data_IF_598729105426
#
_entry.id   IF_598729105426
#
_cell.length_a   1.000
_cell.length_b   1.000
_cell.length_c   1.000
_cell.angle_alpha   90.00
_cell.angle_beta   90.00
_cell.angle_gamma   90.00
#
_symmetry.space_group_name_H-M   'P 1'
#
loop_
_entity.id
_entity.type
_entity.pdbx_description
1 polymer ?
#
# COMPACT_ATOMS: atom_id res chain seq x y z
N UNK A 1 -10.84 23.79 -11.85
CA UNK A 1 -10.12 24.88 -12.23
C UNK A 1 -8.69 24.26 -12.38
N UNK A 2 -7.64 25.08 -12.14
CA UNK A 2 -5.94 24.24 -12.37
C UNK A 2 -4.88 24.70 -11.39
N UNK A 3 -4.41 24.09 -10.91
CA UNK A 3 -3.03 24.07 -10.13
C UNK A 3 -2.32 25.52 -10.54
N UNK A 4 -1.92 26.29 -9.77
CA UNK A 4 -0.68 27.23 -10.02
C UNK A 4 0.45 26.60 -10.47
N UNK A 5 1.58 27.71 -11.63
CA UNK A 5 1.69 27.17 -12.58
C UNK A 5 3.21 28.69 -12.44
N UNK A 6 4.64 27.92 -12.93
CA UNK A 6 5.64 29.05 -12.53
C UNK A 6 5.72 30.70 -13.57
N UNK A 7 4.20 30.37 -14.79
CA UNK A 7 3.91 31.57 -15.40
C UNK A 7 2.87 32.19 -14.59
N UNK A 8 2.52 31.73 -13.70
CA UNK A 8 1.40 32.48 -13.06
C UNK A 8 1.70 33.77 -12.03
N UNK A 9 1.47 34.66 -11.84
CA UNK A 9 1.06 35.81 -10.85
C UNK A 9 0.36 36.47 -10.37
N UNK A 10 -0.41 36.61 -9.40
CA UNK A 10 -1.11 37.12 -8.64
C UNK A 10 -2.99 36.28 -8.79
N UNK A 11 -1.96 34.56 -8.74
CA UNK A 11 -3.11 34.07 -8.58
C UNK A 11 -3.14 32.87 -7.37
N UNK A 12 -4.15 32.13 -7.12
CA UNK A 12 -4.70 31.64 -5.59
C UNK A 12 -5.43 30.78 -6.14
N UNK A 13 -5.12 29.53 -5.02
CA UNK A 13 -5.88 28.55 -4.65
C UNK A 13 -6.73 28.48 -3.65
N UNK A 14 -7.99 28.74 -3.34
CA UNK A 14 -8.86 28.72 -2.20
C UNK A 14 -9.40 27.33 -1.68
N UNK A 15 -9.42 27.34 -0.22
CA UNK A 15 -10.76 26.24 0.17
C UNK A 15 -11.67 26.04 -0.69
N UNK A 16 -12.64 24.72 -0.63
CA UNK A 16 -13.97 24.89 -1.25
C UNK A 16 -15.06 25.39 -0.15
N UNK A 17 -14.67 25.66 1.16
CA UNK A 17 -15.72 26.17 2.24
C UNK A 17 -15.56 27.27 2.61
N UNK A 18 -14.13 27.95 2.75
CA UNK A 18 -13.95 29.13 2.27
C UNK A 18 -15.16 29.48 0.83
N UNK A 19 -13.96 29.48 -0.14
CA UNK A 19 -15.40 29.56 -1.45
C UNK A 19 -16.38 30.10 -1.20
N UNK A 20 -17.13 28.80 -0.70
CA UNK A 20 -18.84 28.66 -0.74
C UNK A 20 -18.88 29.75 0.60
N UNK A 21 -18.36 29.97 1.90
CA UNK A 21 -18.94 31.09 2.18
C UNK A 21 -19.13 32.38 1.97
N UNK A 22 -17.93 32.79 1.36
CA UNK A 22 -17.71 33.88 0.55
C UNK A 22 -18.16 34.16 -0.66
N UNK A 23 -19.14 33.30 -1.17
CA UNK A 23 -19.98 33.36 -2.71
C UNK A 23 -18.67 33.60 -3.73
N UNK A 24 -17.72 32.87 -4.18
CA UNK A 24 -16.44 33.12 -4.16
C UNK A 24 -16.38 31.78 -5.60
N UNK A 25 -16.22 31.54 -6.98
CA UNK A 25 -16.42 31.22 -7.95
C UNK A 25 -15.05 30.95 -8.33
N UNK A 26 -14.78 30.01 -9.71
CA UNK A 26 -13.42 29.97 -10.24
C UNK A 26 -13.64 31.76 -11.29
N UNK A 27 -12.58 32.24 -11.32
CA UNK A 27 -12.22 33.08 -12.01
C UNK A 27 -12.67 34.84 -10.66
N UNK A 28 -12.99 34.39 -9.85
CA UNK A 28 -13.77 35.48 -8.47
C UNK A 28 -11.98 36.28 -8.49
N UNK A 29 -11.94 37.35 -8.30
CA UNK A 29 -10.93 37.95 -7.51
C UNK A 29 -11.15 38.84 -6.22
N UNK A 30 -10.02 38.52 -5.24
CA UNK A 30 -9.78 38.93 -3.81
C UNK A 30 -9.02 39.83 -3.39
N UNK A 31 -8.87 40.53 -2.89
CA UNK A 31 -8.12 41.43 -2.21
C UNK A 31 -6.66 40.48 -0.95
N UNK A 32 -6.21 40.63 -0.95
CA UNK A 32 -4.89 40.04 0.04
C UNK A 32 -4.17 41.50 0.45
N UNK A 33 -4.27 41.57 2.01
CA UNK A 33 -3.06 42.15 2.77
C UNK A 33 -2.75 41.64 3.75
N UNK A 34 -1.30 42.41 3.58
CA UNK A 34 -0.22 41.40 5.02
C UNK A 34 -0.79 41.96 5.65
N UNK A 35 -0.56 40.81 6.98
CA UNK A 35 -0.63 40.64 8.03
C UNK A 35 0.24 41.62 8.87
N UNK A 36 -0.23 42.78 9.71
CA UNK A 36 1.17 43.94 10.42
C UNK A 36 1.45 42.73 12.09
N UNK A 37 0.08 41.68 11.95
CA UNK A 37 0.32 41.40 13.25
C UNK A 37 1.46 39.64 13.23
N UNK A 38 1.44 39.33 12.52
CA UNK A 38 2.26 38.21 12.02
C UNK A 38 3.85 38.55 12.16
N UNK A 39 4.26 37.19 12.81
CA UNK A 39 5.83 37.53 13.17
C UNK A 39 6.76 37.34 12.50
N UNK A 40 6.34 36.72 11.10
CA UNK A 40 6.74 36.52 9.92
C UNK A 40 6.88 37.57 8.50
N UNK A 41 6.11 38.52 9.15
CA UNK A 41 5.85 39.81 8.62
C UNK A 41 7.31 40.68 8.74
N UNK A 42 8.36 40.35 8.80
CA UNK A 42 9.79 41.48 9.12
C UNK A 42 10.17 42.35 8.72
N UNK A 43 9.19 42.48 7.63
CA UNK A 43 9.21 44.02 6.95
C UNK A 43 7.85 44.27 7.69
N UNK A 44 7.02 45.22 7.79
CA UNK A 44 5.83 45.45 8.69
C UNK A 44 4.98 46.37 7.48
N UNK A 45 5.01 45.07 6.19
CA UNK A 45 4.51 45.64 5.08
C UNK A 45 2.56 46.08 5.26
N UNK A 46 2.28 46.69 4.55
CA UNK A 46 0.68 47.26 4.65
C UNK A 46 0.24 46.78 2.96
N UNK A 47 0.95 46.43 2.30
CA UNK A 47 0.70 46.30 0.29
C UNK A 47 -0.60 44.97 0.63
N UNK A 48 -1.30 45.46 -0.53
CA UNK A 48 -2.72 44.83 -0.80
C UNK A 48 -2.58 44.42 -2.15
N UNK A 49 -2.54 43.16 -2.97
CA UNK A 49 -2.49 42.61 -3.69
C UNK A 49 -3.89 42.22 -4.11
N UNK A 50 -4.71 42.46 -5.33
CA UNK A 50 -5.34 41.83 -6.10
C UNK A 50 -5.32 40.44 -6.78
N UNK A 51 -5.98 39.37 -6.28
CA UNK A 51 -5.30 38.15 -6.73
C UNK A 51 -6.66 37.22 -7.25
N UNK A 52 -6.51 36.53 -8.66
CA UNK A 52 -7.59 35.56 -9.24
C UNK A 52 -7.84 34.24 -8.79
N UNK A 53 -8.70 33.94 -8.44
CA UNK A 53 -8.96 32.29 -7.67
C UNK A 53 -8.97 31.45 -9.65
N UNK A 54 -7.59 31.08 -9.54
CA UNK A 54 -8.03 30.05 -10.40
C UNK A 54 -7.98 28.55 -10.37
N UNK A 55 -8.04 28.19 -9.61
CA UNK A 55 -8.52 26.80 -8.80
C UNK A 55 -9.02 26.82 -7.01
N UNK A 56 -9.98 25.86 -7.20
CA UNK A 56 -10.27 25.44 -5.88
C UNK A 56 -9.91 23.90 -5.02
N UNK A 57 -9.44 24.10 -3.91
CA UNK A 57 -9.17 22.97 -3.22
C UNK A 57 -10.77 21.84 -2.73
N UNK A 58 -10.37 20.81 -1.77
CA UNK A 58 -10.83 20.12 -0.94
C UNK A 58 -9.90 19.32 -0.03
N UNK A 59 -9.96 20.16 1.39
CA UNK A 59 -9.15 18.81 2.14
C UNK A 59 -10.30 18.72 3.47
N UNK A 60 -10.28 17.83 4.58
CA UNK A 60 -11.07 18.09 5.66
C UNK A 60 -9.91 17.75 6.76
N UNK A 61 -9.87 18.45 7.83
CA UNK A 61 -8.71 18.27 9.06
C UNK A 61 -9.26 16.68 9.90
N UNK A 62 -8.97 15.63 9.52
CA UNK A 62 -9.16 14.52 10.00
C UNK A 62 -9.64 14.65 11.74
N UNK A 63 -8.73 15.79 12.36
CA UNK A 63 -8.89 15.98 13.52
C UNK A 63 -9.30 17.66 13.68
N UNK A 64 -9.84 18.15 14.94
CA UNK A 64 -10.76 18.52 15.06
C UNK A 64 -9.50 20.19 15.32
N UNK A 65 -9.49 20.99 14.51
CA UNK A 65 -8.54 22.06 14.87
C UNK A 65 -8.80 22.83 16.27
N UNK A 66 -7.79 22.84 16.74
CA UNK A 66 -7.32 23.54 18.19
C UNK A 66 -6.88 24.97 17.79
N UNK A 67 -5.78 25.54 16.85
CA UNK A 67 -5.45 26.52 16.68
C UNK A 67 -5.66 27.26 14.91
N UNK A 68 -6.04 28.49 15.20
CA UNK A 68 -6.57 28.83 13.64
C UNK A 68 -5.60 28.58 12.93
N UNK A 69 -4.24 28.29 13.03
CA UNK A 69 -3.34 27.88 11.94
C UNK A 69 -3.40 26.27 11.88
N UNK A 70 -4.60 25.66 11.97
CA UNK A 70 -4.78 24.13 12.03
C UNK A 70 -6.27 24.38 11.12
N UNK A 71 -6.75 25.10 10.49
CA UNK A 71 -7.81 25.58 9.33
C UNK A 71 -7.22 25.60 8.29
N UNK A 72 -7.99 24.28 7.54
CA UNK A 72 -6.94 23.78 6.49
C UNK A 72 -8.67 24.75 5.36
N UNK A 73 -9.41 25.23 5.96
CA UNK A 73 -10.37 25.85 5.44
C UNK A 73 -9.84 27.09 4.84
N UNK A 74 -9.01 27.73 5.78
CA UNK A 74 -8.35 28.70 5.33
C UNK A 74 -7.21 28.90 5.28
N UNK A 75 -6.46 27.99 4.15
CA UNK A 75 -5.19 27.41 3.80
C UNK A 75 -5.28 28.53 2.37
N UNK A 76 -4.44 29.72 1.89
CA UNK A 76 -4.04 29.86 0.94
C UNK A 76 -3.13 29.31 0.27
N UNK A 77 -3.07 28.93 -1.18
CA UNK A 77 -1.83 28.47 -2.22
C UNK A 77 -1.68 29.60 -3.35
N UNK A 78 -0.67 30.31 -3.41
CA UNK A 78 -0.44 31.81 -4.17
C UNK A 78 0.96 31.38 -4.74
N UNK A 79 1.31 32.29 -5.83
CA UNK A 79 2.55 32.49 -6.77
C UNK A 79 3.28 33.30 -5.51
N UNK A 80 4.51 33.07 -5.82
CA UNK A 80 5.88 33.68 -5.31
C UNK A 80 5.81 34.92 -5.68
N UNK A 81 4.96 35.78 -6.58
CA UNK A 81 5.23 37.17 -6.93
C UNK A 81 4.47 37.78 -5.78
N UNK A 82 3.35 36.64 -5.36
CA UNK A 82 2.01 37.46 -4.97
C UNK A 82 2.82 37.92 -3.49
N UNK A 83 3.16 36.69 -2.59
CA UNK A 83 3.96 36.54 -1.98
C UNK A 83 5.05 37.52 -1.47
N UNK A 84 5.61 37.92 -1.96
CA UNK A 84 6.78 38.78 -2.04
C UNK A 84 6.50 40.08 -2.12
N UNK A 85 5.46 40.36 -3.02
CA UNK A 85 4.61 41.99 -2.89
C UNK A 85 4.24 42.26 -1.37
N UNK A 86 3.36 41.16 -0.93
CA UNK A 86 2.62 41.58 0.06
C UNK A 86 3.77 41.29 1.29
N UNK A 87 4.43 40.43 1.73
CA UNK A 87 5.86 41.03 2.86
C UNK A 87 6.85 41.61 2.28
N UNK A 88 6.42 42.33 1.24
CA UNK A 88 7.76 43.58 0.99
C UNK A 88 9.07 42.83 0.34
N UNK A 89 9.33 41.78 0.35
CA UNK A 89 10.28 41.30 -0.06
C UNK A 89 10.75 41.51 -2.03
N UNK A 90 12.22 40.62 -2.05
CA UNK A 90 12.61 41.15 -3.57
C UNK A 90 13.16 39.67 -3.66
N UNK A 91 13.35 39.66 -5.09
CA UNK A 91 13.62 38.25 -5.50
C UNK A 91 15.35 38.06 -4.88
N UNK A 92 16.13 38.68 -4.41
CA UNK A 92 17.10 38.49 -4.17
C UNK A 92 17.14 38.71 -2.45
N UNK A 93 16.10 38.69 -1.86
CA UNK A 93 16.35 39.27 -0.37
C UNK A 93 14.89 37.52 0.17
N UNK A 94 13.90 37.29 -0.31
CA UNK A 94 12.95 36.38 0.26
C UNK A 94 13.36 35.43 0.85
N UNK A 95 12.62 35.00 1.54
CA UNK A 95 12.83 33.66 2.66
C UNK A 95 12.16 32.39 2.08
N UNK A 96 12.66 31.52 1.36
CA UNK A 96 12.12 30.11 1.92
C UNK A 96 11.94 29.73 2.89
N UNK A 97 11.00 29.21 4.02
CA UNK A 97 10.82 27.67 5.22
C UNK A 97 11.20 26.34 4.68
N UNK A 98 10.46 26.29 3.30
CA UNK A 98 11.02 24.66 2.74
C UNK A 98 10.81 24.96 1.26
N UNK A 99 11.85 23.59 1.18
CA UNK A 99 12.16 23.36 -0.71
C UNK A 99 12.03 21.86 -0.78
N UNK A 100 11.10 21.42 -1.40
CA UNK A 100 10.76 19.94 -1.81
C UNK A 100 11.61 19.97 -2.94
N UNK A 101 12.18 18.66 -3.67
CA UNK A 101 12.80 18.15 -4.54
C UNK A 101 12.60 16.92 -5.00
N UNK A 102 11.90 16.58 -6.19
CA UNK A 102 11.24 15.41 -6.86
C UNK A 102 12.86 14.59 -7.46
N UNK A 103 12.45 13.27 -7.35
CA UNK A 103 13.59 12.47 -8.07
C UNK A 103 12.73 11.27 -9.19
N UNK A 104 13.19 11.10 -9.77
CA UNK A 104 12.57 10.76 -10.91
C UNK A 104 12.64 8.78 -10.49
N UNK A 105 12.75 8.40 -9.42
CA UNK A 105 13.28 6.86 -8.83
C UNK A 105 12.77 6.93 -7.82
N UNK A 106 12.38 5.84 -6.92
CA UNK A 106 12.75 5.03 -5.71
C UNK A 106 13.34 4.67 -5.10
N UNK A 107 14.17 3.96 -6.27
CA UNK A 107 15.43 3.42 -5.61
C UNK A 107 16.91 3.90 -5.43
N UNK A 108 16.93 5.39 -5.71
CA UNK A 108 18.19 6.57 -5.18
C UNK A 108 17.99 7.19 -4.36
N UNK A 109 17.14 7.37 -3.14
CA UNK A 109 16.95 8.71 -2.83
C UNK A 109 18.20 8.58 -1.48
N UNK A 110 18.28 7.25 -1.10
CA UNK A 110 19.51 7.13 -0.36
C UNK A 110 20.77 7.74 -0.56
N UNK A 111 21.05 7.37 -2.00
CA UNK A 111 22.54 7.84 -2.83
C UNK A 111 22.46 9.57 -3.10
N UNK A 112 20.91 10.07 -4.03
CA UNK A 112 20.88 11.48 -3.80
C UNK A 112 20.93 12.06 -2.30
N UNK A 113 20.72 11.79 -1.20
CA UNK A 113 20.57 12.41 0.26
C UNK A 113 21.92 12.40 0.42
N UNK A 114 22.66 11.37 0.19
CA UNK A 114 24.34 11.36 0.52
C UNK A 114 24.93 12.15 -0.41
N UNK A 115 24.65 12.20 -1.44
CA UNK A 115 25.34 13.47 -2.30
C UNK A 115 25.01 14.54 -2.17
N UNK A 116 23.45 15.15 -1.66
CA UNK A 116 22.84 16.44 -1.27
C UNK A 116 23.78 16.53 0.10
N UNK A 117 24.24 16.01 1.23
CA UNK A 117 24.66 16.78 2.57
C UNK A 117 26.11 16.45 2.51
N UNK A 118 26.75 16.04 0.95
CA UNK A 118 27.83 16.77 0.92
C UNK A 118 28.25 17.67 0.10
N UNK A 119 27.11 18.86 -0.30
CA UNK A 119 26.97 20.01 -0.69
C UNK A 119 27.67 21.45 0.38
N UNK A 120 27.74 22.39 0.34
CA UNK A 120 28.58 23.23 1.33
C UNK A 120 27.72 24.39 1.81
N UNK A 121 26.17 23.34 2.32
CA UNK A 121 25.37 24.13 3.11
C UNK A 121 25.63 24.35 4.32
N UNK A 122 24.81 24.88 5.01
CA UNK A 122 25.06 25.15 6.49
C UNK A 122 24.19 24.17 6.91
N UNK A 123 24.36 22.42 7.41
CA UNK A 123 23.52 21.82 7.84
C UNK A 123 22.93 21.62 9.47
N UNK A 124 23.66 23.06 10.49
CA UNK A 124 23.19 23.08 10.96
C UNK A 124 21.69 24.25 11.49
N UNK A 125 21.97 25.09 10.00
CA UNK A 125 20.50 25.84 10.31
C UNK A 125 19.16 25.09 9.47
N UNK A 126 20.08 24.28 8.39
CA UNK A 126 19.25 23.62 7.47
C UNK A 126 19.08 22.08 7.73
N UNK A 127 17.59 21.56 7.95
CA UNK A 127 17.43 20.11 7.95
C UNK A 127 17.23 19.56 6.26
N UNK A 128 18.03 18.68 6.09
CA UNK A 128 17.28 17.32 4.88
C UNK A 128 16.52 16.53 4.76
N UNK A 129 15.47 16.59 5.01
CA UNK A 129 14.29 15.71 5.79
C UNK A 129 13.73 14.63 3.86
N UNK A 130 13.89 13.20 3.97
CA UNK A 130 13.32 12.48 3.29
C UNK A 130 11.88 12.53 3.15
N UNK A 131 11.45 12.66 2.06
CA UNK A 131 9.64 12.67 2.07
C UNK A 131 8.93 11.24 2.62
N UNK A 132 9.96 10.07 2.56
CA UNK A 132 9.63 8.59 3.28
C UNK A 132 9.48 8.59 4.90
N UNK A 133 9.71 9.69 5.49
CA UNK A 133 9.46 9.93 6.94
C UNK A 133 8.54 10.81 6.98
N UNK A 134 8.03 12.19 6.38
CA UNK A 134 7.22 12.55 5.85
C UNK A 134 6.00 11.48 5.80
N UNK A 135 5.80 10.71 4.47
CA UNK A 135 4.90 9.67 4.23
C UNK A 135 5.28 8.39 4.99
N UNK A 136 5.99 8.32 6.21
CA UNK A 136 6.35 7.11 7.05
C UNK A 136 5.64 6.50 7.54
N UNK A 137 4.15 6.88 7.97
CA UNK A 137 2.98 6.35 7.91
C UNK A 137 2.53 5.30 7.24
N UNK A 138 2.43 5.70 5.86
CA UNK A 138 1.96 4.96 4.57
C UNK A 138 3.01 4.26 4.00
N UNK A 139 4.22 4.25 4.35
CA UNK A 139 5.64 3.17 4.26
C UNK A 139 5.50 2.13 4.83
N UNK A 140 5.16 2.76 6.39
CA UNK A 140 4.81 1.50 7.15
C UNK A 140 3.29 1.18 7.45
N UNK A 141 2.90 1.43 6.77
CA UNK A 141 1.14 0.84 6.69
C UNK A 141 1.32 -0.18 5.00
N UNK A 142 2.28 0.48 4.53
CA UNK A 142 2.28 -0.76 2.77
C UNK A 142 3.46 -2.06 3.57
N UNK A 143 4.12 -1.81 4.12
CA UNK A 143 5.00 -2.69 4.94
C UNK A 143 4.39 -3.94 5.56
N UNK A 144 3.57 -3.21 6.66
CA UNK A 144 2.34 -3.95 7.34
C UNK A 144 1.63 -4.91 6.44
N UNK A 145 0.96 -4.37 5.43
CA UNK A 145 0.18 -4.30 4.65
C UNK A 145 1.13 -5.82 4.38
N UNK A 146 2.37 -6.01 3.09
CA UNK A 146 3.16 -6.69 3.14
C UNK A 146 3.43 -8.00 3.87
N UNK A 147 3.94 -7.10 5.22
CA UNK A 147 4.24 -9.03 6.32
C UNK A 147 2.93 -9.21 6.81
N UNK A 148 1.68 -8.96 6.73
CA UNK A 148 0.46 -9.06 7.02
C UNK A 148 0.20 -10.52 5.79
N UNK A 149 0.24 -10.01 4.76
CA UNK A 149 0.10 -10.92 3.48
C UNK A 149 0.97 -11.98 3.27
N UNK A 150 2.57 -11.92 3.96
CA UNK A 150 3.35 -13.14 3.94
C UNK A 150 3.00 -13.78 4.93
N UNK A 151 2.43 -13.38 5.87
CA UNK A 151 2.20 -14.68 7.09
C UNK A 151 1.13 -15.39 6.89
N UNK A 152 -0.01 -14.59 6.38
CA UNK A 152 -1.06 -15.38 6.09
C UNK A 152 -0.98 -16.48 4.89
N UNK A 153 0.11 -15.73 3.58
CA UNK A 153 -0.10 -16.77 2.49
C UNK A 153 0.65 -18.30 3.02
N UNK A 154 1.93 -18.05 3.87
CA UNK A 154 2.80 -19.03 4.75
C UNK A 154 1.36 -20.38 5.64
N UNK A 155 0.81 -18.91 6.25
CA UNK A 155 0.24 -20.07 7.34
C UNK A 155 -1.16 -20.93 6.19
N UNK A 156 -1.78 -20.21 5.81
CA UNK A 156 -2.63 -20.99 4.39
C UNK A 156 -2.06 -22.05 3.67
N UNK A 157 -0.66 -21.55 3.32
CA UNK A 157 0.36 -22.67 2.80
C UNK A 157 0.20 -24.12 2.71
N UNK A 158 0.87 -23.82 4.52
CA UNK A 158 1.21 -25.05 5.86
C UNK A 158 -0.41 -25.94 5.53
N UNK A 159 -1.29 -24.90 6.43
CA UNK A 159 -2.40 -25.98 6.64
C UNK A 159 -2.98 -26.43 5.09
N UNK A 160 -2.75 -26.18 3.66
CA UNK A 160 -3.29 -26.66 2.93
C UNK A 160 -2.92 -27.96 2.39
N UNK A 161 -1.26 -27.69 2.86
CA UNK A 161 -0.49 -28.93 2.30
C UNK A 161 -0.91 -30.45 3.78
N UNK A 162 -0.98 -29.67 4.34
CA UNK A 162 -1.17 -30.90 5.82
C UNK A 162 -2.67 -31.25 5.54
N UNK A 163 -3.52 -30.68 5.19
CA UNK A 163 -5.27 -31.28 4.58
C UNK A 163 -5.27 -31.90 3.37
N UNK A 164 -4.19 -31.59 2.05
CA UNK A 164 -4.36 -32.53 1.22
C UNK A 164 -3.51 -33.71 1.31
N UNK A 165 -2.44 -33.28 1.92
CA UNK A 165 -1.53 -34.56 2.36
C UNK A 165 -2.42 -35.43 3.18
N UNK A 166 -3.26 -35.07 4.38
CA UNK A 166 -4.14 -35.94 5.14
C UNK A 166 -5.08 -36.98 4.00
N UNK A 167 -5.86 -36.24 3.06
CA UNK A 167 -7.19 -36.67 2.51
C UNK A 167 -6.34 -37.38 1.41
N UNK A 168 -5.21 -36.96 0.64
CA UNK A 168 -4.92 -37.85 -0.74
C UNK A 168 -3.99 -39.57 0.35
N UNK A 169 -3.88 -39.46 1.82
CA UNK A 169 -3.44 -40.50 2.81
C UNK A 169 -3.84 -41.31 2.37
N UNK A 170 -5.11 -41.37 3.15
CA UNK A 170 -6.70 -41.37 3.36
C UNK A 170 -7.12 -42.12 1.95
N UNK A 171 -7.27 -41.37 1.12
CA UNK A 171 -7.64 -42.12 -0.14
C UNK A 171 -6.87 -43.33 -0.46
N UNK A 172 -5.60 -43.13 -1.15
CA UNK A 172 -4.95 -43.57 -1.14
C UNK A 172 -5.09 -45.57 -0.22
N UNK A 173 -5.16 -45.32 1.42
CA UNK A 173 -5.29 -45.98 1.63
C UNK A 173 -6.37 -47.24 1.53
N UNK A 174 -7.89 -46.26 1.06
CA UNK A 174 -8.65 -46.93 0.41
C UNK A 174 -8.64 -47.58 -0.84
N UNK A 175 -7.71 -47.51 -1.49
CA UNK A 175 -7.15 -48.02 -2.88
C UNK A 175 -6.49 -49.39 -3.33
N UNK A 176 -6.01 -49.28 -1.79
CA UNK A 176 -4.82 -50.40 -1.74
C UNK A 176 -5.19 -51.64 -2.79
N UNK A 177 -6.33 -51.92 -2.43
CA UNK A 177 -7.13 -53.44 -2.75
C UNK A 177 -7.08 -53.31 -4.28
N UNK A 178 -7.64 -51.98 -4.85
CA UNK A 178 -7.44 -51.86 -6.53
C UNK A 178 -5.97 -51.78 -7.00
N UNK A 179 -5.11 -50.94 -6.55
CA UNK A 179 -3.97 -51.28 -6.67
C UNK A 179 -3.02 -52.72 -6.56
N UNK A 180 -3.51 -53.33 -5.50
CA UNK A 180 -3.41 -54.97 -5.42
C UNK A 180 -4.06 -55.46 -6.92
N UNK A 181 -5.06 -55.76 -7.00
CA UNK A 181 -5.71 -55.95 -8.06
C UNK A 181 -5.14 -55.49 -9.47
N UNK A 182 -4.64 -54.53 -9.64
CA UNK A 182 -4.04 -53.95 -11.43
C UNK A 182 -2.89 -54.60 -11.51
N UNK A 183 -2.18 -54.83 -10.34
CA UNK A 183 -0.40 -55.56 -10.09
C UNK A 183 -0.54 -56.82 -10.56
N UNK A 184 -1.80 -57.75 -9.95
CA UNK A 184 -1.87 -59.07 -9.95
C UNK A 184 -2.26 -59.47 -11.15
N UNK A 185 -2.50 -58.58 -12.11
CA UNK A 185 -2.97 -58.56 -13.29
C UNK A 185 -1.75 -58.56 -14.61
N UNK A 186 -0.40 -58.01 -14.20
CA UNK A 186 0.84 -58.04 -14.77
C UNK A 186 0.59 -56.03 -15.28
N UNK A 187 0.30 -55.19 -14.23
CA UNK A 187 0.19 -53.55 -14.73
C UNK A 187 0.87 -53.56 -13.92
N UNK A 188 1.83 -52.37 -14.85
CA UNK A 188 3.32 -52.21 -14.32
C UNK A 188 3.10 -50.76 -12.99
N UNK A 189 3.35 -50.84 -11.57
CA UNK A 189 3.68 -49.85 -10.82
C UNK A 189 3.73 -48.18 -11.03
N UNK A 190 4.11 -47.81 -12.41
CA UNK A 190 4.68 -46.99 -12.79
C UNK A 190 3.39 -46.33 -13.69
N UNK A 191 2.29 -46.99 -14.06
CA UNK A 191 1.52 -46.58 -14.67
C UNK A 191 -0.15 -46.40 -13.69
N UNK A 192 -0.23 -47.55 -12.55
CA UNK A 192 -0.76 -47.07 -11.36
C UNK A 192 -1.18 -45.75 -10.76
N UNK A 193 0.59 -45.12 -10.80
CA UNK A 193 0.78 -44.23 -9.56
C UNK A 193 0.00 -42.97 -10.71
N UNK A 194 0.54 -42.93 -12.16
CA UNK A 194 0.21 -41.91 -12.96
C UNK A 194 -0.79 -41.91 -13.39
N UNK A 195 -2.08 -43.16 -13.36
CA UNK A 195 -3.09 -42.58 -13.32
C UNK A 195 -3.82 -42.16 -12.21
N UNK A 196 -3.05 -42.00 -10.92
CA UNK A 196 -3.31 -41.46 -9.84
C UNK A 196 -2.87 -40.15 -10.06
N UNK A 197 -1.99 -39.74 -10.79
CA UNK A 197 -1.56 -38.55 -11.07
C UNK A 197 -2.36 -37.45 -11.70
N UNK A 198 -3.41 -38.33 -13.02
CA UNK A 198 -3.64 -37.88 -13.82
C UNK A 198 -5.29 -37.76 -13.33
N UNK A 199 -5.78 -38.74 -12.96
CA UNK A 199 -6.72 -37.83 -11.94
C UNK A 199 -7.11 -37.14 -10.86
N UNK A 200 -5.95 -37.15 -9.91
CA UNK A 200 -5.76 -35.69 -9.63
C UNK A 200 -5.62 -34.37 -10.02
N UNK A 201 -4.79 -34.33 -11.26
CA UNK A 201 -4.50 -32.97 -12.11
C UNK A 201 -5.71 -32.74 -12.64
N UNK A 202 -7.04 -33.80 -13.22
CA UNK A 202 -8.20 -32.86 -13.67
C UNK A 202 -9.23 -32.53 -12.66
N UNK A 203 -8.96 -32.86 -11.39
CA UNK A 203 -9.75 -32.42 -10.57
C UNK A 203 -9.20 -30.99 -10.34
N UNK A 204 -7.60 -30.71 -9.70
CA UNK A 204 -7.00 -29.50 -9.70
C UNK A 204 -7.63 -28.53 -10.73
N UNK A 205 -7.68 -28.86 -11.62
CA UNK A 205 -7.58 -28.26 -12.88
C UNK A 205 -8.95 -27.57 -13.19
N UNK A 206 -9.77 -28.28 -12.44
CA UNK A 206 -11.32 -28.02 -12.49
C UNK A 206 -11.70 -27.34 -11.36
N UNK A 207 -10.96 -27.31 -10.11
CA UNK A 207 -11.27 -26.58 -8.87
C UNK A 207 -10.37 -25.82 -8.89
N UNK A 208 -9.07 -25.29 -9.47
CA UNK A 208 -8.54 -24.06 -10.06
C UNK A 208 -8.90 -22.75 -10.38
N UNK A 209 -9.60 -23.88 -11.75
CA UNK A 209 -10.79 -22.62 -12.44
C UNK A 209 -11.77 -22.21 -11.77
N UNK A 210 -12.21 -22.94 -10.80
CA UNK A 210 -13.56 -22.54 -10.20
C UNK A 210 -12.97 -21.40 -9.05
N UNK A 211 -11.68 -21.71 -8.67
CA UNK A 211 -11.34 -20.63 -7.36
C UNK A 211 -10.74 -19.27 -8.06
N UNK A 212 -10.71 -19.45 -9.51
CA UNK A 212 -10.67 -17.90 -10.08
C UNK A 212 -11.62 -17.31 -10.10
N UNK A 213 -12.81 -17.31 -9.94
CA UNK A 213 -14.35 -16.98 -10.15
C UNK A 213 -14.54 -16.42 -8.11
N UNK A 214 -14.04 -17.49 -7.25
CA UNK A 214 -14.29 -17.16 -6.05
C UNK A 214 -13.46 -16.60 -5.61
N UNK A 215 -11.99 -16.55 -5.83
CA UNK A 215 -10.66 -15.85 -5.49
C UNK A 215 -11.35 -14.33 -5.45
N UNK A 216 -12.03 -13.47 -6.37
CA UNK A 216 -11.82 -12.64 -6.96
C UNK A 216 -13.42 -11.75 -6.28
N UNK A 217 -13.95 -12.63 -5.90
CA UNK A 217 -15.16 -11.77 -5.10
C UNK A 217 -14.64 -11.75 -3.35
N UNK A 218 -13.78 -12.68 -2.72
CA UNK A 218 -13.18 -12.40 -1.71
C UNK A 218 -12.39 -11.15 -1.51
N UNK A 219 -11.18 -11.85 -2.31
CA UNK A 219 -10.34 -10.99 -2.42
C UNK A 219 -10.67 -9.19 -1.65
N UNK A 220 -11.39 -8.28 -2.31
CA UNK A 220 -11.65 -7.46 -2.22
C UNK A 220 -11.88 -7.11 -0.56
N UNK A 221 -13.12 -7.77 -0.06
CA UNK A 221 -13.22 -7.93 1.10
C UNK A 221 -11.83 -8.27 1.91
N UNK A 222 -11.13 -9.13 1.86
CA UNK A 222 -10.00 -9.45 2.31
C UNK A 222 -8.67 -8.32 2.78
N UNK A 223 -8.38 -7.73 1.39
CA UNK A 223 -7.74 -6.90 0.86
C UNK A 223 -8.09 -5.55 2.25
N UNK A 224 -9.56 -4.95 2.21
CA UNK A 224 -9.75 -4.02 2.77
C UNK A 224 -9.71 -4.01 4.38
N UNK A 225 -9.61 -5.50 4.92
CA UNK A 225 -9.70 -5.89 6.14
C UNK A 225 -8.32 -6.18 6.71
N UNK A 226 -6.66 -6.29 5.74
CA UNK A 226 -5.99 -6.31 5.65
C UNK A 226 -5.25 -5.11 6.16
N UNK A 227 -6.05 -3.83 4.72
CA UNK A 227 -5.22 -2.88 5.02
C UNK A 227 -5.85 -1.81 5.92
N UNK A 228 -7.30 -2.11 6.65
CA UNK A 228 -7.64 -1.25 8.10
C UNK A 228 -6.39 -2.25 8.77
N UNK A 229 -6.46 -3.32 8.89
CA UNK A 229 -5.60 -3.39 10.27
C UNK A 229 -4.18 -2.94 10.49
N UNK A 230 -3.34 -2.99 8.95
CA UNK A 230 -1.97 -2.46 8.49
C UNK A 230 -1.99 -1.24 9.10
N UNK A 231 -3.27 -0.41 8.86
CA UNK A 231 -3.39 1.22 8.86
C UNK A 231 -3.23 1.70 10.48
N UNK A 232 -4.47 0.67 11.09
CA UNK A 232 -4.70 0.73 12.52
C UNK A 232 -3.15 0.45 13.20
N UNK A 233 -2.44 -0.56 12.56
CA UNK A 233 -0.96 -0.95 13.40
C UNK A 233 -0.02 0.25 13.11
N UNK A 234 -0.43 1.34 12.03
CA UNK A 234 0.85 1.76 12.00
C UNK A 234 0.09 2.55 12.34
N UNK A 235 -0.83 3.46 12.79
CA UNK A 235 -1.15 4.72 13.52
C UNK A 235 -0.63 4.11 15.30
N UNK A 236 -1.30 3.42 15.80
CA UNK A 236 -0.52 2.77 16.88
C UNK A 236 1.20 2.64 16.84
N UNK A 237 1.61 2.18 16.24
CA UNK A 237 3.31 2.65 16.56
C UNK A 237 3.67 4.27 16.22
N UNK A 238 3.27 4.71 15.47
CA UNK A 238 3.38 6.51 15.05
C UNK A 238 3.34 7.15 16.75
N UNK A 239 2.05 6.68 17.08
CA UNK A 239 1.76 7.26 18.52
C UNK A 239 2.60 6.26 19.57
N UNK A 240 3.17 5.36 19.51
CA UNK A 240 3.65 4.98 21.04
C UNK A 240 5.65 5.94 20.16
N UNK A 241 5.56 5.93 18.94
CA UNK A 241 7.57 6.58 18.95
C UNK A 241 7.36 8.52 19.15
N UNK A 242 6.44 8.44 19.42
CA UNK A 242 5.90 10.32 19.71
C UNK A 242 6.07 10.37 21.27
N UNK A 243 5.69 9.68 22.09
CA UNK A 243 6.41 9.66 23.86
C UNK A 243 4.94 10.35 23.95
N UNK A 244 3.73 10.85 23.98
CA UNK A 244 2.73 11.57 24.22
C UNK A 244 2.71 12.96 23.80
N UNK A 245 3.80 13.38 22.57
CA UNK A 245 3.80 14.49 22.04
C UNK A 245 2.52 14.81 20.87
N UNK A 246 1.69 15.24 21.27
CA UNK A 246 0.38 15.33 19.82
C UNK A 246 1.03 15.94 18.94
N UNK A 247 1.37 15.46 17.68
CA UNK A 247 1.15 15.98 16.27
C UNK A 247 0.29 16.78 16.46
N UNK A 248 0.04 18.15 15.89
CA UNK A 248 -0.70 19.52 15.68
C UNK A 248 -1.49 18.91 14.71
N UNK A 249 -2.90 19.61 14.56
CA UNK A 249 -3.72 19.13 13.47
C UNK A 249 -3.18 19.94 12.27
N UNK A 250 -2.66 20.52 12.07
CA UNK A 250 -1.84 21.55 10.98
C UNK A 250 -1.48 20.68 9.45
N UNK A 251 -1.71 21.74 8.37
CA UNK A 251 -1.40 20.33 7.23
C UNK A 251 -0.29 19.42 7.09
N UNK A 252 0.61 19.72 7.52
CA UNK A 252 2.11 18.70 7.20
C UNK A 252 1.81 17.65 8.10
N UNK A 253 1.31 17.64 9.35
CA UNK A 253 0.99 16.41 10.44
C UNK A 253 0.18 15.67 9.62
N UNK A 254 -1.14 16.50 9.68
CA UNK A 254 -2.39 15.75 8.84
C UNK A 254 -1.69 14.84 7.82
N UNK A 255 -0.75 15.23 6.67
CA UNK A 255 -0.32 14.89 5.64
C UNK A 255 0.39 13.61 6.22
N UNK A 256 0.99 13.68 6.58
CA UNK A 256 2.07 12.57 7.61
C UNK A 256 1.61 11.91 7.98
N UNK A 257 0.33 12.38 8.55
CA UNK A 257 -0.63 10.96 9.25
C UNK A 257 -1.42 9.91 8.43
N UNK A 258 -1.70 10.15 7.25
CA UNK A 258 -2.17 10.04 5.84
C UNK A 258 -2.20 8.20 6.21
N UNK A 259 -2.63 7.39 6.13
CA UNK A 259 -3.04 6.00 5.55
C UNK A 259 -3.60 5.48 4.83
N UNK A 260 -2.86 4.42 3.85
CA UNK A 260 -3.82 3.85 3.29
C UNK A 260 -5.31 3.54 3.44
N UNK A 261 -6.05 4.14 2.56
CA UNK A 261 -7.42 4.76 2.99
C UNK A 261 -8.34 3.71 1.90
N UNK A 262 -7.94 3.59 0.97
CA UNK A 262 -8.17 1.76 -0.33
C UNK A 262 -7.55 1.90 -1.06
N UNK A 263 -7.24 0.08 -0.96
CA UNK A 263 -6.56 -0.70 -2.06
C UNK A 263 -7.14 -1.44 -3.02
N UNK A 264 -6.89 -1.28 -4.55
CA UNK A 264 -7.84 -1.95 -5.44
C UNK A 264 -7.00 -3.13 -5.58
N UNK A 265 -7.89 -4.40 -4.94
CA UNK A 265 -7.28 -5.45 -5.82
C UNK A 265 -6.85 -5.66 -6.55
N UNK A 266 -6.31 -6.54 -7.63
CA UNK A 266 -6.35 -6.78 -8.76
C UNK A 266 -5.95 -8.17 -9.15
N UNK A 267 -6.36 -9.39 -9.44
CA UNK A 267 -6.39 -10.62 -9.18
C UNK A 267 -5.38 -10.46 -11.15
N UNK A 268 -4.26 -10.59 -11.32
CA UNK A 268 -3.19 -10.96 -12.28
C UNK A 268 -3.34 -12.18 -12.88
N UNK A 269 -3.00 -12.57 -13.93
CA UNK A 269 -3.59 -13.81 -14.89
C UNK A 269 -2.21 -14.42 -14.26
N UNK A 270 -0.70 -13.80 -14.21
CA UNK A 270 0.25 -13.97 -14.41
C UNK A 270 0.82 -14.44 -12.71
N UNK A 271 0.11 -14.15 -11.46
CA UNK A 271 -0.44 -14.05 -10.13
C UNK A 271 -0.67 -15.88 -9.59
N UNK A 272 -1.80 -15.78 -10.99
CA UNK A 272 -2.84 -17.36 -10.83
C UNK A 272 -2.03 -18.54 -11.45
N UNK A 273 -1.02 -18.15 -12.74
CA UNK A 273 0.12 -19.19 -13.05
C UNK A 273 0.88 -19.99 -11.60
N UNK A 274 1.50 -19.28 -11.00
CA UNK A 274 2.38 -19.06 -9.99
C UNK A 274 1.76 -19.85 -8.87
N UNK A 275 0.91 -19.59 -8.70
CA UNK A 275 -0.45 -20.54 -7.76
C UNK A 275 -0.82 -21.59 -7.97
N UNK A 276 -0.97 -21.53 -9.34
CA UNK A 276 -1.19 -23.32 -9.73
C UNK A 276 -0.23 -23.59 -10.12
N UNK A 277 0.81 -23.55 -10.16
CA UNK A 277 1.89 -24.34 -10.59
C UNK A 277 2.67 -24.95 -9.33
N UNK A 278 2.84 -24.24 -8.19
CA UNK A 278 2.82 -24.26 -6.58
C UNK A 278 2.16 -25.93 -6.45
N UNK A 279 0.60 -25.55 -6.88
CA UNK A 279 -0.48 -26.09 -5.95
C UNK A 279 -0.28 -27.81 -7.27
N UNK A 280 0.36 -27.39 -8.12
CA UNK A 280 0.45 -29.02 -9.27
C UNK A 280 1.77 -29.71 -8.57
N UNK A 281 2.78 -28.73 -8.23
CA UNK A 281 3.80 -29.39 -7.54
C UNK A 281 3.40 -30.25 -6.57
N UNK A 282 2.61 -29.39 -5.16
CA UNK A 282 2.30 -30.08 -4.45
C UNK A 282 1.84 -31.49 -4.66
N UNK A 283 0.43 -31.03 -4.80
CA UNK A 283 -0.01 -32.36 -5.39
C UNK A 283 0.55 -33.80 -5.90
N UNK A 284 1.54 -33.46 -7.21
CA UNK A 284 2.40 -34.56 -7.40
C UNK A 284 3.58 -35.14 -5.97
N UNK A 285 4.20 -34.27 -5.41
CA UNK A 285 4.80 -34.59 -4.17
C UNK A 285 4.08 -35.07 -3.54
N UNK A 286 2.58 -35.07 -2.97
CA UNK A 286 1.99 -35.59 -1.87
C UNK A 286 1.55 -36.94 -2.59
N UNK A 287 1.30 -37.27 -3.94
CA UNK A 287 1.16 -38.92 -4.34
C UNK A 287 2.10 -39.34 -4.59
N UNK A 288 3.39 -38.89 -4.86
CA UNK A 288 4.37 -39.51 -4.75
C UNK A 288 4.68 -40.39 -3.58
N UNK A 289 4.92 -39.49 -2.60
CA UNK A 289 5.18 -39.66 -0.87
C UNK A 289 3.77 -40.49 -0.40
N UNK A 290 2.76 -40.50 -0.77
CA UNK A 290 1.68 -41.58 -0.23
C UNK A 290 1.89 -43.03 -1.42
N UNK A 291 2.93 -42.80 -2.29
CA UNK A 291 2.70 -43.68 -3.01
C UNK A 291 3.55 -45.10 -2.49
N UNK A 292 4.43 -44.57 -1.96
CA UNK A 292 5.63 -44.91 -1.60
C UNK A 292 5.14 -46.55 -1.39
N UNK A 293 4.56 -46.58 0.19
CA UNK A 293 3.69 -47.50 0.22
C UNK A 293 3.63 -48.63 -0.44
N UNK A 294 2.30 -48.43 -1.44
CA UNK A 294 1.92 -49.25 -2.28
C UNK A 294 3.56 -50.22 -3.61
N UNK A 295 4.08 -48.52 -3.90
CA UNK A 295 5.17 -49.43 -5.07
C UNK A 295 6.35 -50.32 -4.28
N UNK A 296 6.02 -50.47 -2.69
CA UNK A 296 7.28 -50.97 -1.92
C UNK A 296 6.32 -52.18 -1.67
N UNK A 297 5.15 -52.43 -1.42
CA UNK A 297 4.37 -54.19 -0.82
C UNK A 297 4.33 -54.46 -2.16
N UNK A 298 4.78 -56.05 -1.77
CA UNK A 298 3.90 -57.37 -2.89
C UNK A 298 2.93 -57.43 -3.19
N UNK A 299 2.04 -57.56 -3.78
CA UNK A 299 0.57 -58.06 -4.77
C UNK A 299 0.27 -58.74 -3.24
N UNK A 300 1.00 -59.65 -2.34
CA UNK A 300 0.19 -60.53 -1.39
C UNK A 300 0.16 -59.87 -0.41
N UNK A 301 1.21 -58.85 0.10
CA UNK A 301 0.83 -58.05 1.37
C UNK A 301 -0.42 -57.40 1.20
N UNK A 302 -0.42 -56.74 0.35
CA UNK A 302 -1.40 -55.58 -0.29
C UNK A 302 -2.82 -56.20 0.04
N UNK A 303 -2.99 -57.84 -0.52
CA UNK A 303 -4.26 -58.34 0.03
C UNK A 303 -4.20 -58.61 0.83
N UNK A 304 -3.57 -58.74 1.80
CA UNK A 304 -3.65 -59.67 3.46
C UNK A 304 -3.51 -58.48 4.36
N UNK A 305 -3.15 -57.38 4.07
CA UNK A 305 -3.02 -56.26 5.06
C UNK A 305 -4.59 -55.61 5.75
N UNK A 306 -5.15 -56.51 5.06
CA UNK A 306 -6.94 -55.99 5.54
C UNK A 306 -8.24 -56.84 5.71
N UNK A 307 -7.25 -57.82 7.05
CA UNK A 307 -7.90 -58.42 7.67
C UNK A 307 -7.68 -58.01 9.10
#
# INVERSE_FOLDING_TARGET
>A
GRHITENDSHKILVHEDFAKANNLKLGSKLKLKANQYDTDNEHPSKDEVEVEIVGIFNGKNPKQATYQVELFENLFLTDIATTRQLNAYTAQNEIYQDATFFTKGTKQLDEVMARANKLPVNWQKYQLNKNSQELAGVTGAVNGVYGLIDGMLWATALVSVAVIGMVLYLWMNERKREAGVLLATGVPQSKIVLQYIAELVMIAVLSFGASYFTAGLIAQQLGDHVVSQAAQNATRQAGSSLNGASLGADADSVTSSRTLDKVTVGVQPTDLLAVWGAGLAVIIIAVLLASRPITQSTPKELLTEVD
#
